data_IF_688438295011
#
_entry.id   IF_688438295011
#
_cell.length_a   1.000
_cell.length_b   1.000
_cell.length_c   1.000
_cell.angle_alpha   90.00
_cell.angle_beta   90.00
_cell.angle_gamma   90.00
#
_symmetry.space_group_name_H-M   'P 1'
#
loop_
_entity.id
_entity.type
_entity.pdbx_description
1 polymer ?
#
# COMPACT_ATOMS: atom_id res chain seq x y z
N UNK A 1 -20.03 -5.75 7.17
CA UNK A 1 -19.87 -5.28 6.00
C UNK A 1 -20.44 -6.05 4.60
N UNK A 2 -20.74 -5.09 3.81
CA UNK A 2 -22.22 -5.57 2.55
C UNK A 2 -21.24 -6.68 2.17
N UNK A 3 -22.24 -7.45 2.20
CA UNK A 3 -21.61 -8.87 1.35
C UNK A 3 -21.49 -8.33 -0.35
N UNK A 4 -21.74 -7.59 -1.13
CA UNK A 4 -21.50 -7.04 -2.42
C UNK A 4 -20.50 -6.56 -2.86
N UNK A 5 -19.94 -5.93 -1.34
CA UNK A 5 -18.45 -5.85 -1.61
C UNK A 5 -17.60 -6.35 -1.10
N UNK A 6 -17.71 -7.07 -0.41
CA UNK A 6 -16.45 -8.42 -0.35
C UNK A 6 -16.52 -8.84 -1.66
N UNK A 7 -18.02 -9.54 -2.14
CA UNK A 7 -17.51 -10.41 -3.38
C UNK A 7 -17.17 -9.07 -4.30
N UNK A 8 -17.27 -8.35 -4.63
CA UNK A 8 -16.48 -7.07 -5.49
C UNK A 8 -15.17 -7.31 -5.19
N UNK A 9 -14.51 -7.10 -4.57
CA UNK A 9 -13.20 -7.34 -3.78
C UNK A 9 -12.46 -8.26 -4.16
N UNK A 10 -13.29 -9.55 -3.51
CA UNK A 10 -12.39 -10.76 -3.72
C UNK A 10 -12.48 -11.07 -5.56
N UNK A 11 -13.32 -10.77 -6.16
CA UNK A 11 -13.56 -10.83 -7.89
C UNK A 11 -12.34 -9.67 -8.34
N UNK A 12 -12.15 -8.77 -7.88
CA UNK A 12 -11.16 -7.94 -8.33
C UNK A 12 -9.17 -8.89 -8.25
N UNK A 13 -9.33 -9.15 -6.53
CA UNK A 13 -8.16 -9.89 -6.17
C UNK A 13 -7.77 -11.19 -7.14
N UNK A 14 -9.08 -12.11 -7.06
CA UNK A 14 -8.89 -13.16 -8.04
C UNK A 14 -8.87 -12.92 -9.39
N UNK A 15 -9.10 -11.76 -10.05
CA UNK A 15 -8.36 -11.45 -11.16
C UNK A 15 -6.81 -10.74 -11.15
N UNK A 16 -6.93 -10.01 -10.28
CA UNK A 16 -5.25 -9.69 -10.25
C UNK A 16 -4.15 -10.22 -10.03
N UNK A 17 -4.50 -11.77 -9.10
CA UNK A 17 -3.65 -12.24 -8.55
C UNK A 17 -2.47 -13.09 -9.60
N UNK A 18 -3.98 -13.63 -10.63
CA UNK A 18 -2.98 -14.45 -11.45
C UNK A 18 -2.40 -13.52 -12.64
N UNK A 19 -2.82 -12.70 -13.11
CA UNK A 19 -2.43 -11.77 -14.04
C UNK A 19 -1.21 -11.06 -13.49
N UNK A 20 -1.54 -10.71 -12.36
CA UNK A 20 0.24 -9.91 -11.74
C UNK A 20 1.28 -11.11 -11.29
N UNK A 21 0.82 -12.36 -11.29
CA UNK A 21 1.94 -13.61 -10.56
C UNK A 21 2.56 -13.88 -12.04
N UNK A 22 1.84 -14.12 -13.15
CA UNK A 22 2.64 -13.97 -15.03
C UNK A 22 3.55 -12.90 -15.44
N UNK A 23 3.03 -11.80 -15.00
CA UNK A 23 3.67 -10.91 -15.05
C UNK A 23 5.17 -10.13 -14.55
N UNK A 24 4.77 -10.03 -13.29
CA UNK A 24 5.88 -10.01 -12.36
C UNK A 24 6.50 -10.90 -11.25
N UNK A 25 6.07 -11.94 -11.29
CA UNK A 25 6.15 -13.04 -10.49
C UNK A 25 5.73 -12.82 -9.11
N UNK A 26 5.84 -13.89 -8.10
CA UNK A 26 5.33 -13.83 -6.61
C UNK A 26 5.81 -12.67 -5.88
N UNK A 27 6.89 -12.37 -5.89
CA UNK A 27 8.14 -11.63 -5.21
C UNK A 27 7.39 -10.23 -4.94
N UNK A 28 6.38 -10.02 -6.42
CA UNK A 28 5.77 -8.96 -6.60
C UNK A 28 4.67 -8.55 -4.97
N UNK A 29 4.19 -9.26 -4.75
CA UNK A 29 3.19 -9.56 -3.80
C UNK A 29 3.73 -8.48 -2.38
N UNK A 30 5.01 -8.65 -2.69
CA UNK A 30 5.47 -7.88 -1.26
C UNK A 30 6.01 -6.42 -1.50
N UNK A 31 5.24 -6.08 -2.10
CA UNK A 31 4.94 -4.65 -2.20
C UNK A 31 3.80 -4.32 -1.46
N UNK A 32 3.67 -3.07 -0.54
CA UNK A 32 3.55 -2.83 0.62
C UNK A 32 2.17 -2.71 0.54
N UNK A 33 1.65 -1.56 -0.98
CA UNK A 33 0.50 -1.64 -1.77
C UNK A 33 -0.38 -3.13 -2.02
N UNK A 34 0.11 -4.10 -2.44
CA UNK A 34 -0.20 -5.42 -2.55
C UNK A 34 -0.48 -6.25 -0.96
N UNK A 35 0.74 -5.78 -0.37
CA UNK A 35 -0.03 -6.82 1.42
C UNK A 35 -1.14 -5.80 1.51
N UNK A 36 -1.46 -4.62 1.35
CA UNK A 36 -2.55 -3.17 2.15
C UNK A 36 -3.90 -4.07 1.13
N UNK A 37 -3.74 -4.49 -0.10
CA UNK A 37 -5.01 -5.18 -0.84
C UNK A 37 -5.27 -5.96 -0.73
N UNK A 38 -4.24 -7.44 -0.37
CA UNK A 38 -4.97 -8.64 0.09
C UNK A 38 -4.95 -8.78 1.52
N UNK A 39 -4.85 -7.89 2.44
CA UNK A 39 -5.26 -7.94 3.59
C UNK A 39 -6.18 -7.06 3.76
N UNK A 40 -6.80 -6.29 3.03
CA UNK A 40 -7.65 -5.09 2.85
C UNK A 40 -8.71 -5.81 2.72
N UNK A 41 -8.61 -7.05 1.90
CA UNK A 41 -9.59 -8.39 1.60
C UNK A 41 -10.18 -9.15 2.73
N UNK A 42 -9.17 -9.00 3.22
CA UNK A 42 -9.18 -9.98 4.86
C UNK A 42 -9.65 -9.24 5.96
N UNK A 43 -9.58 -7.87 5.93
CA UNK A 43 -10.03 -6.95 6.82
C UNK A 43 -11.42 -6.90 6.46
N UNK A 44 -11.84 -6.93 5.22
CA UNK A 44 -13.05 -6.89 4.71
C UNK A 44 -14.44 -7.91 5.64
N UNK A 45 -13.77 -9.09 5.22
CA UNK A 45 -14.30 -10.74 5.51
C UNK A 45 -14.30 -10.71 6.63
N UNK A 46 -13.11 -10.73 7.56
CA UNK A 46 -13.00 -11.41 9.03
C UNK A 46 -13.59 -9.63 9.76
N UNK A 47 -14.26 -8.95 9.31
CA UNK A 47 -14.69 -7.47 9.72
C UNK A 47 -13.34 -6.95 10.94
N UNK A 48 -12.77 -6.91 10.53
CA UNK A 48 -10.99 -6.50 11.47
C UNK A 48 -10.62 -5.12 11.72
N UNK A 49 -11.21 -4.60 12.42
CA UNK A 49 -10.96 -3.25 12.62
C UNK A 49 -9.14 -2.89 13.15
N UNK A 50 -8.46 -3.49 13.65
CA UNK A 50 -7.39 -3.41 13.81
C UNK A 50 -6.20 -4.16 12.29
N UNK A 51 -6.52 -4.42 11.75
CA UNK A 51 -6.30 -5.15 10.15
C UNK A 51 -6.45 -3.93 9.52
N UNK A 52 -7.55 -3.62 9.12
CA UNK A 52 -7.84 -2.44 8.70
C UNK A 52 -7.00 -1.09 8.82
N UNK A 53 -6.98 -0.60 10.10
CA UNK A 53 -6.10 0.33 10.82
C UNK A 53 -4.67 0.07 10.06
N UNK A 54 -4.23 -1.53 10.46
CA UNK A 54 -2.92 -1.31 10.32
C UNK A 54 -2.15 -1.36 9.05
N UNK A 55 -3.43 -1.55 7.54
CA UNK A 55 -2.90 -1.74 6.05
C UNK A 55 -3.17 -0.09 6.40
N UNK A 56 -4.13 0.37 6.48
CA UNK A 56 -4.55 1.67 6.45
C UNK A 56 -3.18 2.95 6.96
N UNK A 57 -2.07 2.24 7.88
CA UNK A 57 -1.21 3.26 8.35
C UNK A 57 0.25 3.02 7.58
N UNK A 58 -0.23 1.52 6.87
CA UNK A 58 0.88 1.15 6.19
C UNK A 58 1.16 1.88 4.53
N UNK A 59 -0.27 2.14 4.04
CA UNK A 59 -0.34 2.46 2.91
C UNK A 59 -0.86 4.18 2.45
N UNK A 60 -1.42 4.48 3.56
CA UNK A 60 -2.31 5.62 3.36
C UNK A 60 -1.23 6.90 2.90
N UNK A 61 -0.27 7.34 3.46
CA UNK A 61 0.52 8.57 2.79
C UNK A 61 1.05 7.83 1.22
N UNK A 62 1.84 6.83 1.14
CA UNK A 62 2.29 6.55 -0.20
C UNK A 62 1.57 6.22 -1.32
N UNK A 63 0.42 5.94 -1.12
CA UNK A 63 -1.01 5.95 -2.00
C UNK A 63 -1.47 7.00 -2.39
N UNK A 64 -1.30 7.98 -1.29
CA UNK A 64 -1.78 9.38 -1.64
C UNK A 64 -0.68 9.76 -2.31
N UNK A 65 0.46 9.89 -2.29
CA UNK A 65 1.55 10.15 -3.23
C UNK A 65 1.83 9.34 -4.43
N UNK A 66 1.48 8.48 -4.32
CA UNK A 66 1.43 7.64 -5.95
C UNK A 66 0.13 8.39 -6.74
N UNK A 67 -1.25 8.73 -6.18
CA UNK A 67 -2.17 9.29 -6.90
C UNK A 67 -1.70 10.91 -7.23
N UNK A 68 -1.08 11.59 -6.26
CA UNK A 68 -0.78 12.71 -7.00
C UNK A 68 0.67 12.09 -8.43
N UNK A 69 0.86 11.26 -8.28
CA UNK A 69 1.81 11.28 -9.32
C UNK A 69 1.41 10.94 -10.55
N UNK A 70 0.76 9.76 -10.38
CA UNK A 70 -0.37 9.60 -11.06
C UNK A 70 -1.12 10.86 -12.24
N UNK A 71 -2.08 11.66 -11.07
CA UNK A 71 -2.66 12.70 -12.05
C UNK A 71 -1.86 13.92 -12.31
N UNK A 72 -0.01 13.98 -12.14
CA UNK A 72 0.96 14.84 -12.40
C UNK A 72 0.83 14.82 -13.98
N UNK A 73 1.47 13.04 -13.68
CA UNK A 73 1.97 12.56 -15.15
C UNK A 73 0.86 12.51 -16.01
N UNK A 74 -0.25 12.57 -15.67
CA UNK A 74 -1.53 12.62 -16.97
C UNK A 74 -1.59 14.25 -17.48
N UNK A 75 -1.09 15.05 -16.70
CA UNK A 75 -0.99 16.39 -17.02
C UNK A 75 0.31 16.87 -17.68
N UNK A 76 1.70 15.84 -17.54
CA UNK A 76 2.86 16.23 -18.04
C UNK A 76 3.65 15.30 -19.20
N UNK A 77 2.36 14.70 -19.66
CA UNK A 77 2.37 13.78 -20.98
C UNK A 77 3.13 12.58 -20.64
N UNK A 78 2.65 11.89 -19.57
CA UNK A 78 3.07 10.42 -19.06
C UNK A 78 4.66 10.40 -18.07
N UNK A 79 4.80 12.11 -17.83
CA UNK A 79 6.32 11.97 -17.26
C UNK A 79 5.86 12.00 -15.61
N UNK A 80 6.49 11.27 -15.10
CA UNK A 80 6.37 10.78 -13.56
C UNK A 80 7.26 12.13 -12.45
N UNK A 81 6.42 12.85 -11.77
CA UNK A 81 7.59 13.28 -11.18
C UNK A 81 8.17 13.12 -10.18
N UNK A 82 7.53 12.07 -9.20
CA UNK A 82 8.27 10.93 -8.32
C UNK A 82 8.90 9.64 -8.98
N UNK A 83 8.67 9.46 -9.86
CA UNK A 83 8.89 7.96 -10.47
C UNK A 83 8.34 7.11 -9.46
N UNK A 84 7.27 6.95 -9.08
CA UNK A 84 6.22 6.19 -8.69
C UNK A 84 5.76 5.43 -9.96
N UNK A 85 4.98 6.06 -11.02
CA UNK A 85 3.85 5.53 -11.49
C UNK A 85 4.53 5.77 -13.18
N UNK A 86 5.89 5.67 -13.07
CA UNK A 86 6.59 4.84 -14.67
C UNK A 86 6.32 4.09 -15.37
N UNK A 87 6.72 3.18 -14.56
CA UNK A 87 5.31 1.66 -15.05
C UNK A 87 4.27 1.59 -15.29
N UNK A 88 3.45 2.35 -15.32
CA UNK A 88 2.12 2.77 -15.80
C UNK A 88 2.23 3.18 -17.20
N UNK A 89 3.60 3.94 -17.79
CA UNK A 89 3.71 4.37 -19.46
C UNK A 89 5.19 3.09 -19.97
N UNK A 90 5.25 2.00 -19.48
CA UNK A 90 6.26 1.37 -20.25
C UNK A 90 5.60 0.67 -20.40
N UNK A 91 5.82 0.36 -22.10
CA UNK A 91 5.15 -0.90 -22.69
C UNK A 91 5.68 -2.22 -22.88
N UNK A 92 6.44 -2.73 -22.05
CA UNK A 92 6.62 -4.13 -22.15
C UNK A 92 6.06 -4.47 -21.15
N UNK A 93 5.00 -3.56 -20.07
CA UNK A 93 4.17 -4.48 -19.04
C UNK A 93 2.27 -4.17 -19.96
N UNK A 94 1.80 -5.78 -19.77
CA UNK A 94 0.30 -5.64 -20.60
C UNK A 94 -0.46 -4.45 -20.08
N UNK A 95 -1.04 -3.67 -20.90
CA UNK A 95 -1.82 -2.85 -20.43
C UNK A 95 -2.93 -3.53 -19.88
N UNK A 96 -3.68 -4.37 -19.55
CA UNK A 96 -4.13 -4.83 -18.91
C UNK A 96 -3.53 -4.43 -17.18
N UNK A 97 -2.70 -5.44 -17.36
CA UNK A 97 -2.13 -5.20 -16.15
C UNK A 97 -1.63 -4.03 -15.72
N UNK A 98 -1.40 -3.10 -16.36
CA UNK A 98 -1.00 -1.14 -15.74
C UNK A 98 -2.66 -0.99 -15.50
N UNK A 99 -3.62 -1.06 -16.23
CA UNK A 99 -5.26 -1.03 -15.91
C UNK A 99 -5.57 -1.28 -14.28
N UNK A 100 -5.15 -2.66 -14.11
CA UNK A 100 -5.48 -3.37 -13.02
C UNK A 100 -4.49 -2.36 -11.83
N UNK A 101 -3.39 -2.45 -12.11
CA UNK A 101 -2.59 -1.33 -10.86
C UNK A 101 -3.20 -0.04 -10.80
N UNK A 102 -4.62 0.57 -11.71
CA UNK A 102 -5.31 1.28 -11.14
C UNK A 102 -5.85 1.45 -9.62
N UNK A 103 -6.24 0.01 -8.91
CA UNK A 103 -6.87 0.20 -8.04
C UNK A 103 -5.66 0.50 -6.87
N UNK A 104 -4.77 1.48 -6.96
CA UNK A 104 -3.80 2.63 -6.01
C UNK A 104 -4.69 3.71 -5.83
N UNK A 105 -5.77 3.64 -7.11
CA UNK A 105 -6.50 5.17 -6.93
C UNK A 105 -7.83 5.02 -5.81
N UNK A 106 -8.10 3.87 -5.83
CA UNK A 106 -9.17 3.31 -4.61
C UNK A 106 -8.73 2.75 -3.41
N UNK A 107 -7.91 2.25 -3.60
CA UNK A 107 -7.09 1.33 -1.92
C UNK A 107 -7.08 2.35 -1.05
N UNK A 108 -6.58 3.66 -0.47
CA UNK A 108 -6.24 4.52 0.23
C UNK A 108 -7.89 4.43 1.13
N UNK A 109 -8.96 4.94 -0.08
CA UNK A 109 -10.60 5.16 0.15
C UNK A 109 -11.21 4.27 0.84
N UNK A 110 -10.79 2.91 0.20
CA UNK A 110 -11.46 1.24 0.36
C UNK A 110 -10.99 1.75 2.05
N UNK A 111 -9.88 1.37 2.08
CA UNK A 111 -9.22 1.62 3.98
C UNK A 111 -9.26 2.53 4.51
N UNK A 112 -9.66 3.83 4.17
CA UNK A 112 -10.36 4.85 5.27
C UNK A 112 -11.99 4.36 5.34
N UNK A 113 -12.89 3.37 4.43
CA UNK A 113 -13.79 3.64 4.61
C UNK A 113 -14.57 2.57 5.56
N UNK A 114 -13.49 1.06 5.13
CA UNK A 114 -13.19 -0.02 6.03
C UNK A 114 -13.19 0.40 7.89
N UNK A 115 -12.36 0.96 7.53
CA UNK A 115 -11.62 1.96 9.23
C UNK A 115 -12.76 2.92 9.64
N UNK A 116 -13.50 3.47 8.97
CA UNK A 116 -14.44 4.41 9.22
C UNK A 116 -15.64 3.71 9.83
N UNK A 117 -15.99 2.41 8.78
CA UNK A 117 -16.99 1.48 9.21
C UNK A 117 -16.76 0.62 10.50
N UNK A 118 -15.47 -0.23 10.83
CA UNK A 118 -15.16 -0.76 12.00
C UNK A 118 -14.43 -0.55 12.89
N UNK A 119 -14.01 0.75 13.06
CA UNK A 119 -13.08 2.02 13.86
C UNK A 119 -11.99 1.57 13.67
N UNK A 120 -10.73 2.51 14.20
CA UNK A 120 -10.03 2.87 14.26
C UNK A 120 -9.16 1.77 15.58
N UNK A 121 -8.44 1.61 15.85
CA UNK A 121 -7.51 0.56 16.21
C UNK A 121 -6.43 2.00 16.40
N UNK A 122 -5.58 2.80 18.10
CA UNK A 122 -4.63 3.29 17.86
C UNK A 122 -3.54 2.43 18.33
N UNK A 123 -3.71 1.33 18.39
CA UNK A 123 -2.54 0.12 18.93
C UNK A 123 -2.25 -1.00 17.79
N UNK A 124 -2.83 -0.24 16.43
CA UNK A 124 -2.69 -1.17 15.38
C UNK A 124 -1.14 -0.93 15.20
N UNK A 125 -0.66 0.30 14.55
CA UNK A 125 0.60 0.69 14.14
C UNK A 125 1.50 0.11 14.90
N UNK A 126 1.41 -0.29 16.16
CA UNK A 126 2.67 -1.12 16.95
C UNK A 126 2.58 -2.24 16.60
N UNK A 127 1.70 -3.23 16.23
CA UNK A 127 1.76 -4.52 15.38
C UNK A 127 2.80 -4.40 13.91
N UNK A 128 2.13 -3.19 13.14
CA UNK A 128 2.45 -3.12 11.73
C UNK A 128 3.39 -2.72 11.66
N UNK A 129 4.56 -1.90 12.19
CA UNK A 129 6.27 -1.94 12.74
C UNK A 129 6.43 -2.99 12.58
N UNK A 130 6.78 -3.80 13.34
CA UNK A 130 7.24 -4.95 12.94
C UNK A 130 6.65 -5.57 11.90
N UNK A 131 5.67 -5.78 11.35
CA UNK A 131 5.41 -6.81 10.25
C UNK A 131 5.40 -5.61 8.81
N UNK A 132 5.72 -5.04 8.43
CA UNK A 132 5.87 -4.05 7.69
C UNK A 132 7.66 -4.39 7.61
N UNK A 133 8.22 -3.73 8.56
CA UNK A 133 9.75 -4.06 8.78
C UNK A 133 10.68 -5.66 8.44
N UNK A 134 9.88 -6.28 8.56
CA UNK A 134 10.00 -8.00 8.18
C UNK A 134 9.76 -7.82 6.75
N UNK A 135 8.25 -7.38 6.10
CA UNK A 135 8.07 -7.02 4.28
C UNK A 135 9.44 -6.78 3.83
N UNK A 136 9.71 -5.44 4.48
CA UNK A 136 11.04 -4.80 3.87
C UNK A 136 12.13 -5.57 3.70
N UNK A 137 12.59 -6.47 4.94
CA UNK A 137 13.62 -6.94 5.17
C UNK A 137 13.71 -8.49 4.05
N UNK A 138 12.27 -9.20 4.07
CA UNK A 138 11.62 -10.38 2.76
C UNK A 138 12.23 -9.45 1.33
N UNK A 139 11.45 -8.01 1.29
CA UNK A 139 11.64 -7.58 -0.01
C UNK A 139 13.18 -7.47 -0.18
N UNK A 140 14.32 -6.90 0.26
CA UNK A 140 15.07 -6.82 -0.06
C UNK A 140 16.28 -8.88 -0.24
N UNK A 141 15.79 -9.47 0.63
CA UNK A 141 16.07 -10.95 0.49
C UNK A 141 15.71 -11.82 -0.73
N UNK A 142 14.41 -11.43 -1.21
CA UNK A 142 13.72 -12.34 -2.10
C UNK A 142 13.63 -11.59 -3.52
N UNK A 143 13.72 -10.16 -3.64
CA UNK A 143 13.96 -9.47 -4.75
C UNK A 143 15.41 -9.07 -5.36
N UNK A 144 14.99 -8.55 -6.36
CA UNK A 144 16.43 -8.48 -7.20
C UNK A 144 16.97 -6.60 -7.12
N UNK A 145 18.01 -6.38 -7.80
CA UNK A 145 17.94 -4.69 -7.97
C UNK A 145 17.10 -4.73 -9.30
N UNK A 146 16.99 -5.30 -10.25
CA UNK A 146 16.25 -5.39 -11.30
C UNK A 146 14.91 -4.69 -10.85
N UNK A 147 14.53 -5.62 -10.21
CA UNK A 147 12.91 -5.93 -9.53
C UNK A 147 12.81 -5.56 -8.33
N UNK A 148 13.27 -4.18 -8.01
CA UNK A 148 13.43 -3.52 -6.54
C UNK A 148 11.90 -3.42 -6.14
N UNK A 149 11.30 -4.17 -5.46
CA UNK A 149 10.04 -3.93 -4.56
C UNK A 149 10.14 -3.17 -3.17
N UNK A 150 9.75 -2.30 -3.02
CA UNK A 150 9.53 -1.39 -2.09
C UNK A 150 10.87 -0.58 -1.99
N UNK A 151 11.28 -0.26 -3.16
CA UNK A 151 12.40 -0.09 -3.02
C UNK A 151 13.99 0.28 -2.52
N UNK A 152 13.92 -1.29 -2.31
CA UNK A 152 15.13 -1.47 -1.11
C UNK A 152 16.36 -1.83 -1.89
N UNK A 153 16.12 -2.01 -3.33
CA UNK A 153 17.30 -1.50 -3.43
C UNK A 153 18.13 -0.03 -4.29
N UNK A 154 16.90 0.93 -4.29
CA UNK A 154 17.33 2.47 -4.61
C UNK A 154 16.37 3.21 -4.85
N UNK A 155 16.15 4.19 -5.12
CA UNK A 155 15.03 4.96 -5.48
C UNK A 155 14.55 4.91 -6.79
N UNK A 156 13.02 4.81 -6.97
CA UNK A 156 12.39 4.24 -8.29
C UNK A 156 13.23 2.54 -9.01
N UNK A 157 13.02 2.87 -10.21
CA UNK A 157 13.03 0.96 -10.65
C UNK A 157 14.85 1.19 -10.84
N UNK A 158 15.84 2.28 -10.79
CA UNK A 158 17.20 1.67 -10.60
C UNK A 158 17.54 1.57 -9.27
N UNK A 159 18.54 0.55 -8.75
CA UNK A 159 19.54 0.45 -7.84
C UNK A 159 20.05 1.53 -7.77
N UNK A 160 20.70 1.85 -6.12
CA UNK A 160 21.63 3.06 -6.43
C UNK A 160 22.79 2.23 -6.32
N UNK A 161 24.09 3.08 -6.28
CA UNK A 161 25.82 2.87 -6.25
C UNK A 161 26.31 3.75 -5.13
N UNK A 162 25.74 4.75 -4.42
CA UNK A 162 26.67 5.57 -3.66
C UNK A 162 26.84 4.95 -2.39
N UNK A 163 25.90 3.85 -1.96
CA UNK A 163 26.02 3.21 -0.63
C UNK A 163 26.01 1.67 -0.78
N UNK A 164 26.58 1.02 0.71
CA UNK A 164 26.01 -0.59 0.83
C UNK A 164 24.69 -0.88 0.45
N UNK A 165 24.28 -1.66 -0.10
CA UNK A 165 22.72 -2.18 0.00
C UNK A 165 22.26 -2.49 1.27
N UNK A 166 22.86 -2.47 2.46
CA UNK A 166 22.38 -2.84 3.53
C UNK A 166 22.25 -1.56 4.54
N UNK A 167 22.87 -0.56 3.54
CA UNK A 167 22.91 0.65 4.68
C UNK A 167 21.60 1.78 3.90
N UNK A 168 21.68 1.20 2.67
CA UNK A 168 20.03 1.64 1.69
C UNK A 168 18.91 0.74 2.70
N UNK A 169 19.45 -0.57 2.65
CA UNK A 169 17.95 -0.66 3.51
C UNK A 169 17.69 -0.40 4.74
N UNK A 170 18.44 0.09 5.67
CA UNK A 170 18.41 0.13 6.99
C UNK A 170 17.71 1.82 6.60
N UNK A 171 18.30 2.82 5.96
CA UNK A 171 17.59 4.04 5.67
C UNK A 171 16.40 3.82 5.19
N UNK A 172 15.72 2.82 4.52
CA UNK A 172 14.23 3.03 3.85
C UNK A 172 13.71 2.50 5.20
N UNK A 173 14.18 1.62 5.56
CA UNK A 173 13.40 1.05 6.86
C UNK A 173 12.84 1.85 8.36
N UNK A 174 13.94 2.76 8.05
CA UNK A 174 13.63 3.87 9.08
C UNK A 174 12.86 5.30 8.52
N UNK A 175 13.03 5.59 6.84
CA UNK A 175 11.95 6.37 6.34
C UNK A 175 10.51 5.70 6.34
N UNK A 176 10.70 4.40 6.11
CA UNK A 176 9.25 4.01 6.12
C UNK A 176 8.52 3.76 7.63
N UNK A 177 9.54 3.54 8.64
CA UNK A 177 9.18 3.72 10.20
C UNK A 177 8.29 5.16 10.68
N UNK A 178 9.43 6.07 10.23
CA UNK A 178 9.10 7.45 10.92
C UNK A 178 7.70 7.70 9.78
N UNK A 179 7.67 7.46 8.46
CA UNK A 179 6.61 7.85 7.48
C UNK A 179 5.28 7.07 8.29
N UNK A 180 5.26 5.70 8.99
CA UNK A 180 4.01 5.07 9.60
C UNK A 180 3.41 5.67 10.91
N UNK A 181 4.66 6.37 11.69
CA UNK A 181 4.81 6.88 13.06
C UNK A 181 3.82 8.43 12.66
N UNK A 182 4.20 9.10 11.26
CA UNK A 182 3.65 10.27 10.66
C UNK A 182 2.19 9.76 10.68
N UNK A 183 1.98 8.75 9.67
CA UNK A 183 0.47 8.39 9.41
C UNK A 183 -0.41 8.65 10.34
N UNK A 184 0.03 7.16 11.24
CA UNK A 184 -1.06 6.99 12.80
C UNK A 184 -1.12 8.37 13.43
N UNK A 185 -0.08 9.13 13.65
CA UNK A 185 -0.45 10.56 14.29
C UNK A 185 -1.64 11.21 13.95
N UNK A 186 -1.62 11.23 12.27
CA UNK A 186 -2.41 12.23 11.78
C UNK A 186 -3.79 11.38 11.58
N UNK A 187 -4.04 10.48 11.84
CA UNK A 187 -5.23 9.51 11.54
C UNK A 187 -5.51 9.66 12.94
N UNK A 188 -4.28 9.53 14.01
CA UNK A 188 -5.32 9.55 15.36
C UNK A 188 -5.41 11.08 15.68
N UNK A 189 -5.26 11.90 15.05
CA UNK A 189 -5.25 13.48 15.38
C UNK A 189 -6.88 14.04 14.46
N UNK A 190 -7.07 13.75 13.47
CA UNK A 190 -8.13 13.39 12.40
C UNK A 190 -9.23 13.02 12.86
N UNK A 191 -9.57 11.79 13.16
CA UNK A 191 -10.33 10.74 13.84
C UNK A 191 -10.81 11.09 15.04
N UNK A 192 -9.95 11.98 16.10
CA UNK A 192 -10.61 12.61 17.31
C UNK A 192 -10.80 13.80 16.89
N UNK A 193 -11.17 14.12 16.03
CA UNK A 193 -11.89 15.62 15.76
C UNK A 193 -13.45 15.03 15.17
N UNK A 194 -13.50 13.89 14.23
CA UNK A 194 -14.58 13.66 13.61
C UNK A 194 -15.15 13.26 14.33
N UNK A 195 -14.48 11.89 15.45
CA UNK A 195 -15.35 11.21 16.06
C UNK A 195 -16.20 12.02 17.18
N UNK A 196 -17.58 12.39 16.81
CA UNK A 196 -18.51 12.60 18.22
C UNK A 196 -18.88 11.95 18.93
N UNK A 197 -19.51 11.59 19.81
CA UNK A 197 -19.87 10.41 20.85
C UNK A 197 -20.65 9.43 20.24
N UNK A 198 -19.97 8.39 20.31
CA UNK A 198 -20.27 6.80 19.39
C UNK A 198 -21.56 6.73 19.89
N UNK A 199 -23.09 6.60 18.42
CA UNK A 199 -24.12 6.11 19.03
C UNK A 199 -24.08 4.70 19.55
N UNK A 200 -25.17 4.85 20.49
CA UNK A 200 -25.17 3.50 20.82
C UNK A 200 -25.41 1.99 19.85
N UNK A 201 -24.56 1.05 19.93
CA UNK A 201 -24.47 0.11 18.97
C UNK A 201 -26.22 -0.45 19.81
N UNK A 202 -26.81 -0.74 18.61
CA UNK A 202 -28.24 -1.38 18.50
C UNK A 202 -27.63 -2.95 18.52
N UNK A 203 -28.30 -3.40 19.47
CA UNK A 203 -28.02 -4.63 19.14
C UNK A 203 -29.17 -5.67 18.19
#
# INVERSE_FOLDING_TARGET
>A
MPLWFKSAYLAFVAVLVPAYTVEHGLVNFLWLSNVALLGGLLAAWFESPRLASMLLVAVLLPELAWILDFLASLVLLGRSLFGVVEYMYNPEIALFVRLLSLYHLLLPFVLLWLVWRLGYDRGAWKLWIPIGLSILLLSFLLSSPERNVNWVWGPGGEPQEWMSPQAWLIAVMLFCSALWWVTQMLLGHVLRRVAGPVPPRMR
#
